data_IF_856986936020
#
_entry.id   IF_856986936020
#
_cell.length_a   1.000
_cell.length_b   1.000
_cell.length_c   1.000
_cell.angle_alpha   90.00
_cell.angle_beta   90.00
_cell.angle_gamma   90.00
#
_symmetry.space_group_name_H-M   'P 1'
#
loop_
_entity.id
_entity.type
_entity.pdbx_description
1 polymer ?
#
# COMPACT_ATOMS: atom_id res chain seq x y z
N UNK A 1 24.31 10.85 -9.72
CA UNK A 1 24.24 9.40 -9.70
C UNK A 1 22.87 9.21 -8.46
N UNK A 2 23.45 9.90 -7.08
CA UNK A 2 22.21 9.83 -5.38
C UNK A 2 21.17 10.31 -6.00
N UNK A 3 20.48 11.13 -6.84
CA UNK A 3 19.35 11.71 -7.24
C UNK A 3 18.50 10.40 -7.97
N UNK A 4 19.18 10.18 -8.96
CA UNK A 4 18.39 8.83 -9.76
C UNK A 4 18.19 7.81 -8.77
N UNK A 5 19.09 7.13 -7.95
CA UNK A 5 18.88 6.36 -7.07
C UNK A 5 17.40 6.51 -5.77
N UNK A 6 17.33 8.05 -5.32
CA UNK A 6 16.35 8.59 -4.43
C UNK A 6 14.74 8.35 -5.49
N UNK A 7 15.03 8.68 -6.45
CA UNK A 7 13.94 8.98 -7.87
C UNK A 7 13.43 7.31 -7.60
N UNK A 8 14.40 6.24 -8.17
CA UNK A 8 13.72 4.85 -8.42
C UNK A 8 13.18 4.40 -7.17
N UNK A 9 14.05 4.30 -5.80
CA UNK A 9 13.74 4.44 -4.52
C UNK A 9 12.04 4.79 -4.31
N UNK A 10 11.76 6.05 -4.42
CA UNK A 10 10.70 6.94 -4.38
C UNK A 10 9.61 6.10 -5.25
N UNK A 11 10.08 5.90 -6.65
CA UNK A 11 8.70 5.59 -7.47
C UNK A 11 8.60 3.95 -6.67
N UNK A 12 9.59 3.02 -6.79
CA UNK A 12 9.33 1.52 -5.97
C UNK A 12 8.26 1.74 -4.66
N UNK A 13 8.52 2.33 -3.84
CA UNK A 13 7.57 2.92 -2.65
C UNK A 13 6.22 3.24 -2.98
N UNK A 14 6.16 4.11 -3.91
CA UNK A 14 4.67 4.87 -4.12
C UNK A 14 4.40 3.70 -4.52
N UNK A 15 4.97 2.28 -5.60
CA UNK A 15 3.92 1.29 -6.43
C UNK A 15 3.71 0.37 -5.27
N UNK A 16 4.51 -0.13 -4.32
CA UNK A 16 4.28 -0.68 -3.36
C UNK A 16 3.05 -0.31 -2.42
N UNK A 17 3.36 0.99 -1.83
CA UNK A 17 1.64 1.81 -1.38
C UNK A 17 0.62 1.24 -2.34
N UNK A 18 0.99 1.69 -2.98
CA UNK A 18 -0.27 1.70 -4.14
C UNK A 18 -0.96 0.61 -4.59
N UNK A 19 -0.01 -0.45 -4.62
CA UNK A 19 -0.94 -2.33 -4.62
C UNK A 19 -1.19 -2.13 -3.36
N UNK A 20 -0.76 -1.56 -2.22
CA UNK A 20 -1.35 -2.51 -0.99
C UNK A 20 -3.00 -2.08 -0.48
N UNK A 21 -2.89 -0.58 -0.66
CA UNK A 21 -4.40 0.00 -1.33
C UNK A 21 -5.17 -0.49 -1.68
N UNK A 22 -4.84 -0.58 -3.17
CA UNK A 22 -5.33 -1.70 -4.39
C UNK A 22 -6.34 -2.83 -3.83
N UNK A 23 -5.22 -3.59 -3.58
CA UNK A 23 -5.77 -5.07 -2.69
C UNK A 23 -6.63 -4.71 -1.14
N UNK A 24 -6.39 -3.74 -0.19
CA UNK A 24 -7.11 -3.83 0.65
C UNK A 24 -8.35 -3.15 0.71
N UNK A 25 -8.65 -2.35 -0.56
CA UNK A 25 -9.55 -1.61 -1.36
C UNK A 25 -10.41 -3.19 -1.39
N UNK A 26 -9.97 -3.87 -2.31
CA UNK A 26 -11.08 -4.98 -2.99
C UNK A 26 -11.71 -6.15 -1.74
N UNK A 27 -10.74 -6.09 -0.76
CA UNK A 27 -11.19 -6.61 0.97
C UNK A 27 -12.36 -5.67 1.60
N UNK A 28 -12.36 -4.37 1.61
CA UNK A 28 -12.85 -3.50 2.53
C UNK A 28 -13.06 -2.37 1.56
N UNK A 29 -14.81 -2.13 1.98
CA UNK A 29 -15.11 -0.77 1.17
C UNK A 29 -14.70 0.92 2.07
N UNK A 30 -14.86 0.40 3.31
CA UNK A 30 -14.76 1.68 4.37
C UNK A 30 -13.50 1.86 4.41
N UNK A 31 -12.57 1.49 3.83
CA UNK A 31 -10.91 1.82 4.02
C UNK A 31 -10.81 2.90 3.32
N UNK A 32 -11.33 3.90 2.07
CA UNK A 32 -10.89 5.43 2.11
C UNK A 32 -10.64 6.14 3.07
N UNK A 33 -11.50 6.26 4.06
CA UNK A 33 -11.45 6.56 5.08
C UNK A 33 -9.52 6.66 5.73
N UNK A 34 -9.69 5.55 6.23
CA UNK A 34 -8.16 5.37 6.64
C UNK A 34 -7.03 5.87 5.71
N UNK A 35 -7.43 5.68 4.48
CA UNK A 35 -6.87 5.91 3.34
C UNK A 35 -6.19 7.33 3.49
N UNK A 36 -7.30 8.22 3.53
CA UNK A 36 -6.84 9.69 3.66
C UNK A 36 -6.39 10.12 4.58
N UNK A 37 -6.74 9.42 6.03
CA UNK A 37 -6.06 9.48 7.45
C UNK A 37 -4.60 9.28 7.00
N UNK A 38 -4.16 8.69 6.83
CA UNK A 38 -2.87 8.01 6.50
C UNK A 38 -2.36 8.80 5.53
N UNK A 39 -2.88 8.94 4.76
CA UNK A 39 -2.22 9.88 3.30
C UNK A 39 -1.65 11.41 4.40
N UNK A 40 -3.07 12.27 4.89
CA UNK A 40 -2.74 13.32 5.51
C UNK A 40 -1.90 13.25 6.75
N UNK A 41 -1.67 12.14 7.51
CA UNK A 41 -0.50 12.46 8.67
C UNK A 41 0.78 12.26 7.66
N UNK A 42 1.02 11.19 6.62
CA UNK A 42 2.29 11.46 6.37
C UNK A 42 2.63 12.97 5.67
N UNK A 43 1.96 13.29 5.11
CA UNK A 43 1.62 14.69 4.23
C UNK A 43 2.12 15.63 5.58
N UNK A 44 1.65 15.42 7.03
CA UNK A 44 2.24 16.60 7.78
C UNK A 44 3.18 16.34 8.15
N UNK A 45 4.14 15.26 8.14
CA UNK A 45 5.22 14.69 8.62
C UNK A 45 6.14 14.81 7.82
N UNK A 46 5.67 15.37 6.36
CA UNK A 46 6.86 16.22 5.59
C UNK A 46 7.86 17.44 5.74
N UNK A 47 8.74 17.06 6.00
CA UNK A 47 9.92 18.71 5.98
C UNK A 47 9.23 19.64 5.06
N UNK A 48 8.65 19.86 4.57
CA UNK A 48 8.16 20.79 3.98
C UNK A 48 7.16 21.80 5.02
N UNK A 49 6.22 21.55 5.65
CA UNK A 49 5.65 21.71 6.65
C UNK A 49 6.38 22.02 7.82
N UNK A 50 7.53 21.05 8.02
CA UNK A 50 7.61 21.06 9.51
C UNK A 50 9.58 21.43 9.45
N UNK A 51 10.09 22.18 10.11
CA UNK A 51 11.37 22.56 9.98
C UNK A 51 11.95 21.89 10.81
N UNK A 52 12.94 21.12 11.18
CA UNK A 52 13.46 20.58 12.19
C UNK A 52 14.25 21.31 12.54
N UNK A 53 13.95 21.57 14.40
CA UNK A 53 14.89 22.43 14.77
C UNK A 53 15.98 21.45 15.31
N UNK A 54 17.66 21.78 14.99
CA UNK A 54 18.63 20.86 14.73
C UNK A 54 18.48 20.75 16.56
N UNK A 55 18.40 21.47 17.44
CA UNK A 55 18.63 20.92 19.14
C UNK A 55 17.50 20.23 19.63
N UNK A 56 16.90 19.19 18.77
CA UNK A 56 15.79 18.12 19.19
C UNK A 56 16.20 16.78 18.54
N UNK A 57 17.20 15.80 18.88
CA UNK A 57 17.87 15.04 18.22
C UNK A 57 16.47 14.01 18.51
N UNK A 58 15.90 13.79 19.30
CA UNK A 58 15.25 12.53 19.55
C UNK A 58 13.87 13.26 18.29
N UNK A 59 13.49 14.04 18.35
CA UNK A 59 12.55 14.25 17.15
C UNK A 59 13.18 13.88 15.77
N UNK A 60 13.82 14.75 14.86
CA UNK A 60 15.28 14.21 14.18
C UNK A 60 14.97 12.90 13.55
N UNK A 61 15.57 11.78 15.06
CA UNK A 61 15.41 10.53 14.86
C UNK A 61 14.24 9.90 14.36
N UNK A 62 13.01 10.26 14.88
CA UNK A 62 11.18 10.05 14.56
C UNK A 62 10.98 10.40 13.51
N UNK A 63 11.45 11.90 12.58
CA UNK A 63 11.54 12.21 10.97
C UNK A 63 11.84 11.47 10.35
N UNK A 64 13.34 10.81 10.35
CA UNK A 64 14.16 9.98 9.81
C UNK A 64 13.35 8.37 9.72
N UNK A 65 12.36 7.86 11.00
CA UNK A 65 11.87 6.69 10.50
C UNK A 65 10.36 7.15 9.54
N UNK A 66 10.13 8.05 9.39
CA UNK A 66 9.05 8.46 8.19
C UNK A 66 9.77 7.80 6.83
N UNK A 67 9.80 7.15 5.97
CA UNK A 67 10.17 6.85 4.79
C UNK A 67 9.78 7.80 3.67
N UNK A 68 8.64 8.62 4.17
CA UNK A 68 8.72 9.78 2.52
C UNK A 68 9.77 10.74 3.48
N UNK A 69 9.70 11.30 4.61
CA UNK A 69 10.86 11.97 5.01
C UNK A 69 12.20 11.76 4.76
N UNK A 70 12.50 10.28 4.87
CA UNK A 70 13.72 10.26 4.47
C UNK A 70 13.81 10.25 2.57
N UNK A 71 12.91 9.81 1.75
CA UNK A 71 13.27 10.21 0.46
C UNK A 71 13.34 11.41 -0.09
N UNK A 72 12.50 12.62 0.67
CA UNK A 72 12.32 13.69 0.17
C UNK A 72 13.87 14.43 0.81
N UNK A 73 14.00 14.39 2.14
CA UNK A 73 15.64 14.49 2.27
C UNK A 73 16.25 13.94 1.62
N UNK A 74 16.73 13.01 1.09
CA UNK A 74 17.78 12.83 0.67
C UNK A 74 17.74 13.01 -1.06
N UNK A 75 16.65 13.42 -2.11
CA UNK A 75 16.20 14.59 -2.53
C UNK A 75 16.85 15.71 -3.12
N UNK A 76 16.25 16.33 -0.94
CA UNK A 76 16.81 17.45 -1.43
C UNK A 76 18.01 17.71 -0.99
N UNK A 77 18.76 17.05 -0.40
CA UNK A 77 20.28 17.02 -0.22
C UNK A 77 20.89 16.90 -1.68
N UNK A 78 20.63 15.78 -2.62
CA UNK A 78 20.87 15.79 -3.69
C UNK A 78 20.82 17.04 -4.78
N UNK A 79 20.44 17.21 -4.54
CA UNK A 79 19.74 18.50 -5.60
C UNK A 79 21.03 19.77 -4.85
N UNK A 80 20.57 20.22 -3.42
CA UNK A 80 21.31 21.17 -3.26
C UNK A 80 22.87 21.70 -2.82
N UNK A 81 23.10 20.22 -2.44
CA UNK A 81 24.75 20.12 -1.87
C UNK A 81 25.45 19.12 -2.94
N UNK A 82 24.42 18.54 -3.46
CA UNK A 82 25.60 17.52 -5.01
C UNK A 82 26.13 16.24 -4.38
N UNK A 83 25.87 16.61 -2.70
CA UNK A 83 26.39 15.33 -1.92
C UNK A 83 26.14 13.66 -2.13
N UNK A 84 26.64 12.93 -2.20
CA UNK A 84 26.88 11.79 -1.87
C UNK A 84 25.97 11.35 -0.62
N UNK A 85 24.92 11.33 -0.47
CA UNK A 85 24.30 11.27 0.98
C UNK A 85 24.68 9.86 1.62
N UNK A 86 25.88 9.17 1.53
CA UNK A 86 26.21 8.29 1.48
C UNK A 86 26.83 8.23 3.61
N UNK A 87 26.78 9.23 3.96
CA UNK A 87 26.95 9.48 5.53
C UNK A 87 25.76 8.79 6.66
N UNK A 88 24.63 8.50 5.94
CA UNK A 88 23.11 7.64 6.64
C UNK A 88 23.22 6.37 5.85
N UNK A 89 24.58 5.41 5.76
CA UNK A 89 24.07 4.14 5.79
C UNK A 89 23.13 3.34 6.53
N UNK A 90 23.23 3.53 7.99
CA UNK A 90 22.14 2.74 8.59
C UNK A 90 20.51 3.22 7.79
N UNK A 91 20.17 4.21 7.35
CA UNK A 91 18.81 4.73 7.12
C UNK A 91 18.45 3.91 6.08
N UNK A 92 19.61 3.80 4.58
CA UNK A 92 19.49 3.19 3.58
C UNK A 92 19.17 1.49 3.73
N UNK A 93 19.85 1.20 4.91
CA UNK A 93 19.43 -0.26 5.26
C UNK A 93 17.85 -0.40 5.70
N UNK A 94 17.72 0.68 6.29
CA UNK A 94 16.46 0.56 7.23
C UNK A 94 15.17 0.52 6.02
N UNK A 95 15.24 1.64 5.30
CA UNK A 95 14.43 2.32 4.28
C UNK A 95 14.31 0.89 2.84
N UNK A 96 15.14 -0.33 2.82
CA UNK A 96 15.15 -1.37 2.36
C UNK A 96 14.28 -2.40 2.86
N UNK A 97 15.08 -2.76 4.17
CA UNK A 97 14.14 -3.42 4.72
C UNK A 97 12.89 -2.88 4.81
N UNK A 98 11.92 -2.25 4.69
CA UNK A 98 10.69 -1.49 5.19
C UNK A 98 10.30 -1.81 3.90
N UNK A 99 10.94 -1.60 2.62
CA UNK A 99 10.13 -1.73 1.50
C UNK A 99 10.18 -2.97 1.13
N UNK A 100 11.20 -4.18 1.92
CA UNK A 100 11.39 -5.60 1.96
C UNK A 100 9.70 -6.34 2.44
N UNK A 101 9.30 -5.37 3.49
CA UNK A 101 8.36 -6.07 4.72
C UNK A 101 6.74 -5.21 3.85
N UNK A 102 6.45 -4.63 3.17
CA UNK A 102 5.48 -3.83 2.61
C UNK A 102 4.95 -4.55 1.04
N UNK A 103 6.52 -5.18 0.48
CA UNK A 103 6.25 -6.18 -0.32
C UNK A 103 6.08 -7.53 0.09
N UNK A 104 6.38 -7.84 1.04
CA UNK A 104 5.84 -9.32 1.94
C UNK A 104 4.59 -9.03 2.21
N UNK A 105 3.98 -8.06 3.05
CA UNK A 105 2.40 -7.88 3.60
C UNK A 105 1.55 -8.20 2.00
N UNK A 106 2.04 -7.20 0.62
CA UNK A 106 1.78 -6.97 -0.35
C UNK A 106 1.48 -9.11 -0.99
N UNK A 107 2.23 -9.25 -0.75
CA UNK A 107 2.66 -10.89 -1.71
C UNK A 107 0.94 -11.78 -0.22
N UNK A 108 1.36 -11.67 0.84
CA UNK A 108 0.06 -12.11 1.54
C UNK A 108 -0.95 -11.83 1.47
N UNK A 109 -1.35 -10.35 1.38
CA UNK A 109 -2.32 -9.98 1.43
C UNK A 109 -3.34 -10.16 -0.22
N UNK A 110 -2.26 -10.47 -1.61
CA UNK A 110 -2.59 -10.95 -2.53
C UNK A 110 -3.46 -12.46 -2.50
N UNK A 111 -2.51 -12.85 -1.79
CA UNK A 111 -2.91 -14.44 -1.71
C UNK A 111 -4.20 -14.70 -0.85
N UNK A 112 -4.07 -13.88 0.06
CA UNK A 112 -5.61 -13.56 0.90
C UNK A 112 -6.75 -13.24 0.02
N UNK A 113 -6.65 -12.01 -0.58
CA UNK A 113 -7.53 -11.35 -1.89
C UNK A 113 -8.33 -12.71 -2.44
N UNK A 114 -7.38 -13.24 -3.17
CA UNK A 114 -7.82 -14.32 -4.30
C UNK A 114 -8.44 -15.75 -3.87
N UNK A 115 -7.91 -16.22 -2.98
CA UNK A 115 -8.74 -16.60 -1.86
C UNK A 115 -10.46 -16.44 -1.75
N UNK A 116 -10.25 -15.13 -1.59
CA UNK A 116 -11.26 -14.35 -0.83
C UNK A 116 -12.96 -14.27 -2.05
N UNK A 117 -12.15 -13.77 -3.42
CA UNK A 117 -12.26 -14.10 -4.51
C UNK A 117 -13.17 -15.01 -4.78
N UNK A 118 -12.51 -16.12 -5.20
CA UNK A 118 -12.26 -17.43 -5.54
C UNK A 118 -14.02 -17.97 -4.77
N UNK A 119 -13.63 -17.72 -3.39
CA UNK A 119 -14.68 -18.65 -2.35
C UNK A 119 -16.17 -17.49 -2.90
N UNK A 120 -16.22 -16.21 -3.14
CA UNK A 120 -17.04 -16.06 -3.41
C UNK A 120 -17.72 -15.85 -4.87
N UNK A 121 -17.38 -16.56 -5.81
CA UNK A 121 -17.34 -16.74 -6.94
C UNK A 121 -18.36 -17.96 -6.98
N UNK A 122 -17.45 -19.61 -6.86
CA UNK A 122 -18.04 -19.92 -6.39
C UNK A 122 -19.61 -20.84 -5.76
N UNK A 123 -19.48 -19.65 -5.07
CA UNK A 123 -21.00 -19.37 -4.12
C UNK A 123 -22.63 -18.75 -5.60
N UNK A 124 -21.92 -18.04 -5.58
CA UNK A 124 -22.54 -17.78 -6.68
C UNK A 124 -22.89 -18.44 -8.16
N UNK A 125 -22.47 -19.48 -8.60
CA UNK A 125 -22.54 -20.03 -9.63
C UNK A 125 -23.07 -20.83 -9.04
N UNK A 126 -22.89 -21.69 -7.42
CA UNK A 126 -24.30 -22.54 -6.88
C UNK A 126 -25.27 -22.20 -6.25
N UNK A 127 -25.59 -21.23 -6.46
CA UNK A 127 -27.02 -20.13 -6.38
C UNK A 127 -27.63 -20.14 -7.61
N UNK A 128 -27.32 -19.96 -8.87
CA UNK A 128 -27.32 -19.83 -10.02
C UNK A 128 -27.86 -21.63 -10.63
N UNK A 129 -26.79 -22.01 -10.32
CA UNK A 129 -27.07 -23.73 -10.64
C UNK A 129 -28.38 -24.17 -9.72
N UNK A 130 -28.93 -23.60 -9.01
CA UNK A 130 -30.18 -24.16 -7.78
C UNK A 130 -31.26 -23.97 -8.46
N UNK A 131 -31.08 -22.36 -8.89
CA UNK A 131 -32.30 -21.44 -9.42
C UNK A 131 -33.19 -21.98 -10.56
N UNK A 132 -31.72 -22.43 -11.69
CA UNK A 132 -32.12 -23.15 -12.96
C UNK A 132 -33.44 -24.35 -12.50
N UNK A 133 -32.38 -25.64 -11.95
CA UNK A 133 -33.36 -26.43 -11.47
C UNK A 133 -34.51 -26.50 -11.22
N UNK A 134 -34.67 -25.44 -10.08
CA UNK A 134 -35.87 -24.87 -9.32
C UNK A 134 -37.30 -24.87 -10.65
N UNK A 135 -36.67 -24.20 -11.25
CA UNK A 135 -37.69 -23.50 -12.57
C UNK A 135 -37.74 -24.62 -13.65
N UNK A 136 -37.03 -25.61 -14.20
CA UNK A 136 -37.40 -26.73 -14.67
C UNK A 136 -38.44 -27.66 -13.58
N UNK A 137 -38.26 -27.59 -12.71
CA UNK A 137 -39.33 -28.74 -12.33
C UNK A 137 -40.98 -28.14 -11.97
N UNK A 138 -41.38 -26.86 -11.89
CA UNK A 138 -42.23 -26.30 -11.63
C UNK A 138 -42.91 -26.29 -13.47
N UNK A 139 -42.07 -26.27 -14.78
CA UNK A 139 -42.96 -26.11 -15.86
C UNK A 139 -42.99 -27.81 -16.30
N UNK A 140 -43.17 -28.67 -15.73
CA UNK A 140 -43.10 -30.08 -15.71
C UNK A 140 -44.55 -30.39 -15.11
N UNK A 141 -44.72 -29.66 -13.67
CA UNK A 141 -46.27 -30.10 -12.97
C UNK A 141 -47.41 -29.36 -13.70
N UNK A 142 -47.16 -28.25 -14.90
CA UNK A 142 -48.50 -27.85 -15.15
C UNK A 142 -48.99 -28.24 -17.00
N UNK A 143 -48.12 -28.76 -17.46
CA UNK A 143 -48.20 -29.77 -18.62
C UNK A 143 -49.26 -31.29 -18.24
N UNK A 144 -49.52 -31.55 -17.42
CA UNK A 144 -49.87 -32.73 -17.02
C UNK A 144 -51.71 -32.77 -16.33
N UNK A 145 -52.02 -31.32 -16.78
CA UNK A 145 -53.76 -31.43 -15.98
C UNK A 145 -54.72 -31.55 -17.61
#
# INVERSE_FOLDING_TARGET
>A
IALFYFIVMATIFVGLISVTFGLIRLLTEKINIIFYGVCVLCILLLPIIFIPNPNHVFINHILMLNPMYYIVNGIAQSIIFGISSMENIPYHFYFILFLCLIAAVNFVLARYTTHAIYNKTSKVTQTDNQQDVSNDSTDEADTSS
#
